data_IF_827702882915
#
_entry.id   IF_827702882915
#
_cell.length_a   1.000
_cell.length_b   1.000
_cell.length_c   1.000
_cell.angle_alpha   90.00
_cell.angle_beta   90.00
_cell.angle_gamma   90.00
#
_symmetry.space_group_name_H-M   'P 1'
#
loop_
_entity.id
_entity.type
_entity.pdbx_description
1 polymer ?
#
# COMPACT_ATOMS: atom_id res chain seq x y z
N UNK A 1 1.62 17.81 -12.38
CA UNK A 1 1.59 16.71 -12.83
C UNK A 1 0.46 15.72 -11.93
N UNK A 2 -0.33 16.18 -10.77
CA UNK A 2 -0.97 15.54 -10.03
C UNK A 2 -2.67 15.51 -10.78
N UNK A 3 -2.66 16.74 -11.56
CA UNK A 3 -3.75 17.07 -12.19
C UNK A 3 -3.99 16.39 -13.12
N UNK A 4 -2.98 15.56 -13.81
CA UNK A 4 -3.58 14.82 -14.96
C UNK A 4 -4.11 13.28 -14.80
N UNK A 5 -3.67 13.10 -13.79
CA UNK A 5 -3.83 11.37 -13.17
C UNK A 5 -4.92 11.65 -12.61
N UNK A 6 -5.53 12.52 -11.84
CA UNK A 6 -6.95 12.89 -11.91
C UNK A 6 -8.20 12.51 -12.85
N UNK A 7 -8.00 13.13 -14.05
CA UNK A 7 -8.48 13.18 -14.94
C UNK A 7 -8.90 12.08 -16.05
N UNK A 8 -7.49 11.24 -15.84
CA UNK A 8 -7.71 9.63 -16.20
C UNK A 8 -8.27 8.50 -14.79
N UNK A 9 -8.63 8.97 -13.96
CA UNK A 9 -9.60 8.12 -12.86
C UNK A 9 -10.68 8.58 -13.05
N UNK A 10 -11.03 9.61 -13.26
CA UNK A 10 -13.10 9.75 -13.67
C UNK A 10 -13.08 9.19 -15.11
N UNK A 11 -12.04 9.13 -16.05
CA UNK A 11 -12.44 8.52 -17.47
C UNK A 11 -12.49 6.91 -17.30
N UNK A 12 -11.69 6.72 -16.70
CA UNK A 12 -12.11 4.71 -15.83
C UNK A 12 -13.46 4.50 -15.28
N UNK A 13 -13.16 5.23 -14.23
CA UNK A 13 -15.06 5.41 -13.66
C UNK A 13 -15.81 5.18 -14.06
N UNK A 14 -16.11 6.17 -15.28
CA UNK A 14 -17.31 6.76 -15.92
C UNK A 14 -17.66 5.66 -17.31
N UNK A 15 -16.72 5.26 -17.64
CA UNK A 15 -16.56 3.49 -18.39
C UNK A 15 -16.84 2.37 -17.74
N UNK A 16 -16.58 2.48 -16.55
CA UNK A 16 -16.92 1.08 -15.55
C UNK A 16 -18.19 1.14 -15.27
N UNK A 17 -19.13 2.36 -14.96
CA UNK A 17 -20.28 2.32 -14.73
C UNK A 17 -21.11 2.49 -16.08
N UNK A 18 -20.90 2.39 -17.08
CA UNK A 18 -21.32 2.27 -18.48
C UNK A 18 -21.43 1.00 -18.63
N UNK A 19 -20.70 -0.18 -18.53
CA UNK A 19 -20.44 -1.29 -18.49
C UNK A 19 -21.29 -2.05 -17.31
N UNK A 20 -21.10 -1.29 -16.38
CA UNK A 20 -22.50 -1.86 -15.00
C UNK A 20 -23.80 -1.73 -15.52
N UNK A 21 -24.11 -0.53 -16.36
CA UNK A 21 -25.21 -0.63 -16.69
C UNK A 21 -25.68 -1.08 -17.93
N UNK A 22 -24.97 -1.78 -18.92
CA UNK A 22 -25.21 -1.92 -19.92
C UNK A 22 -25.51 -3.92 -19.64
N UNK A 23 -24.29 -4.60 -18.91
CA UNK A 23 -24.52 -5.34 -18.17
C UNK A 23 -26.30 -5.44 -17.55
N UNK A 24 -27.05 -4.41 -16.85
CA UNK A 24 -27.95 -4.45 -16.23
C UNK A 24 -29.00 -4.46 -17.17
N UNK A 25 -29.18 -4.09 -18.36
CA UNK A 25 -29.82 -3.71 -19.23
C UNK A 25 -30.28 -5.10 -19.89
N UNK A 26 -28.65 -5.96 -20.15
CA UNK A 26 -29.08 -7.10 -20.66
C UNK A 26 -29.35 -7.85 -19.76
N UNK A 27 -29.24 -8.15 -18.66
CA UNK A 27 -29.27 -9.12 -17.39
C UNK A 27 -31.22 -8.92 -17.55
N UNK A 28 -32.01 -7.93 -17.86
CA UNK A 28 -33.49 -7.57 -17.74
C UNK A 28 -33.56 -7.63 -18.78
N UNK A 29 -33.20 -7.61 -20.25
CA UNK A 29 -33.77 -8.10 -21.11
C UNK A 29 -34.23 -9.65 -21.33
N UNK A 30 -32.61 -9.98 -20.94
CA UNK A 30 -32.84 -11.19 -20.95
C UNK A 30 -33.98 -12.19 -19.54
N UNK A 31 -33.91 -11.79 -18.57
CA UNK A 31 -35.14 -11.94 -17.76
C UNK A 31 -36.79 -11.34 -18.03
N UNK A 32 -36.94 -10.53 -18.66
CA UNK A 32 -38.03 -10.29 -19.72
C UNK A 32 -38.29 -11.31 -20.24
N UNK A 33 -37.54 -11.80 -21.43
CA UNK A 33 -38.05 -12.83 -22.48
C UNK A 33 -38.29 -13.69 -21.58
N UNK A 34 -36.98 -14.71 -20.53
CA UNK A 34 -37.48 -15.78 -19.86
C UNK A 34 -38.71 -15.83 -19.23
N UNK A 35 -39.14 -15.06 -18.70
CA UNK A 35 -40.32 -14.28 -17.74
C UNK A 35 -41.91 -14.72 -19.01
N UNK A 36 -41.65 -14.30 -19.79
CA UNK A 36 -42.64 -13.70 -21.07
C UNK A 36 -42.69 -15.27 -21.64
N UNK A 37 -42.08 -15.97 -22.05
CA UNK A 37 -41.55 -17.05 -22.87
C UNK A 37 -41.74 -18.42 -22.39
N UNK A 38 -41.24 -18.53 -20.77
CA UNK A 38 -41.30 -19.57 -20.16
C UNK A 38 -41.97 -19.34 -18.68
N UNK A 39 -41.94 -18.42 -18.11
CA UNK A 39 -42.01 -18.32 -16.76
C UNK A 39 -44.24 -18.53 -16.92
N UNK A 40 -44.63 -17.57 -17.39
CA UNK A 40 -45.79 -17.01 -17.72
C UNK A 40 -46.67 -18.20 -18.24
N UNK A 41 -46.14 -19.18 -19.37
CA UNK A 41 -47.02 -20.00 -20.17
C UNK A 41 -47.00 -21.04 -18.79
N UNK A 42 -45.64 -21.43 -18.52
CA UNK A 42 -45.50 -22.65 -17.57
C UNK A 42 -46.44 -22.38 -16.49
N UNK A 43 -46.50 -21.13 -15.87
CA UNK A 43 -47.55 -21.00 -14.43
C UNK A 43 -49.01 -21.08 -15.01
N UNK A 44 -49.48 -20.30 -16.25
CA UNK A 44 -50.52 -20.88 -16.63
C UNK A 44 -51.10 -21.89 -16.85
N UNK A 45 -50.18 -22.93 -17.94
CA UNK A 45 -50.46 -24.21 -17.90
C UNK A 45 -50.35 -25.32 -16.20
N UNK A 46 -49.70 -24.83 -15.15
CA UNK A 46 -49.70 -25.13 -13.77
C UNK A 46 -50.91 -25.05 -13.50
N UNK A 47 -51.57 -23.64 -13.04
CA UNK A 47 -52.90 -23.17 -12.44
C UNK A 47 -53.96 -24.03 -13.43
N UNK A 48 -54.13 -24.59 -14.74
CA UNK A 48 -55.26 -25.46 -15.15
C UNK A 48 -55.27 -26.54 -14.83
N UNK A 49 -53.58 -27.34 -14.80
CA UNK A 49 -53.49 -28.79 -14.39
C UNK A 49 -53.58 -28.82 -13.02
N UNK A 50 -53.49 -28.00 -12.29
CA UNK A 50 -54.10 -28.20 -10.85
C UNK A 50 -55.04 -28.17 -10.61
N UNK A 51 -55.89 -27.59 -10.95
CA UNK A 51 -57.88 -27.41 -11.28
C UNK A 51 -58.25 -29.15 -11.70
N UNK A 52 -57.17 -29.75 -12.56
CA UNK A 52 -57.56 -31.23 -13.21
C UNK A 52 -57.71 -32.02 -12.14
N UNK A 53 -56.32 -32.14 -11.57
CA UNK A 53 -55.80 -33.49 -10.77
C UNK A 53 -54.77 -32.62 -9.72
N UNK A 54 -55.44 -31.80 -8.49
CA UNK A 54 -54.49 -31.07 -7.77
C UNK A 54 -53.62 -32.78 -6.66
N UNK A 55 -54.18 -33.98 -6.34
CA UNK A 55 -53.68 -34.94 -5.82
C UNK A 55 -52.22 -35.07 -6.20
N UNK A 56 -51.94 -35.58 -8.01
CA UNK A 56 -50.80 -35.73 -8.83
C UNK A 56 -49.97 -34.59 -8.97
N UNK A 57 -50.39 -32.92 -9.05
CA UNK A 57 -49.62 -31.69 -8.95
C UNK A 57 -49.23 -31.82 -8.01
N UNK A 58 -49.38 -31.62 -6.62
CA UNK A 58 -49.19 -31.96 -5.56
C UNK A 58 -47.71 -32.71 -5.37
N UNK A 59 -47.97 -33.39 -5.15
CA UNK A 59 -47.13 -34.89 -5.52
C UNK A 59 -45.50 -33.87 -6.53
N UNK A 60 -45.63 -34.07 -8.07
CA UNK A 60 -44.68 -33.38 -8.55
C UNK A 60 -44.50 -32.41 -7.86
N UNK A 61 -44.65 -31.39 -7.40
CA UNK A 61 -44.35 -30.01 -7.05
C UNK A 61 -43.49 -30.81 -5.79
N UNK A 62 -43.43 -31.34 -4.55
CA UNK A 62 -43.17 -31.43 -3.46
C UNK A 62 -42.40 -32.28 -3.93
N UNK A 63 -41.85 -33.51 -4.87
CA UNK A 63 -40.42 -34.02 -5.70
C UNK A 63 -39.81 -33.17 -6.24
N UNK A 64 -40.68 -32.31 -7.15
CA UNK A 64 -39.53 -31.05 -7.88
C UNK A 64 -38.55 -30.25 -7.03
N UNK A 65 -39.52 -30.09 -5.54
CA UNK A 65 -38.48 -29.11 -4.76
C UNK A 65 -37.70 -29.72 -4.05
N UNK A 66 -38.09 -31.21 -3.84
CA UNK A 66 -36.77 -31.50 -3.09
C UNK A 66 -36.00 -32.07 -4.16
N UNK A 67 -35.94 -32.12 -5.55
CA UNK A 67 -35.17 -32.58 -6.23
C UNK A 67 -34.09 -31.41 -7.01
N UNK A 68 -34.47 -30.58 -6.11
CA UNK A 68 -34.05 -28.83 -6.43
C UNK A 68 -32.79 -28.57 -5.57
N UNK A 69 -33.85 -29.17 -4.27
CA UNK A 69 -32.67 -29.05 -3.22
C UNK A 69 -31.31 -29.41 -3.34
N UNK A 70 -30.76 -30.76 -4.01
CA UNK A 70 -29.34 -31.81 -3.87
C UNK A 70 -28.75 -30.76 -5.06
N UNK A 71 -29.63 -30.12 -6.10
CA UNK A 71 -28.89 -29.31 -7.30
C UNK A 71 -28.44 -28.13 -6.58
N UNK A 72 -29.17 -27.54 -6.32
CA UNK A 72 -28.83 -26.47 -5.63
C UNK A 72 -27.66 -26.25 -4.20
N UNK A 73 -27.62 -27.70 -3.30
CA UNK A 73 -26.70 -27.96 -2.58
C UNK A 73 -25.44 -27.75 -3.29
N UNK A 74 -25.42 -28.50 -4.44
CA UNK A 74 -24.51 -28.80 -5.10
C UNK A 74 -23.76 -27.48 -5.87
N UNK A 75 -24.23 -27.03 -6.37
CA UNK A 75 -23.97 -25.31 -6.84
C UNK A 75 -23.42 -24.80 -5.81
N UNK A 76 -23.90 -24.65 -4.69
CA UNK A 76 -23.61 -23.75 -3.58
C UNK A 76 -21.82 -24.57 -2.76
N UNK A 77 -22.17 -25.35 -2.81
CA UNK A 77 -21.01 -25.96 -2.13
C UNK A 77 -19.98 -26.15 -3.74
N UNK A 78 -20.22 -25.93 -4.62
CA UNK A 78 -19.04 -25.76 -5.77
C UNK A 78 -18.41 -24.69 -5.66
N UNK A 79 -19.54 -23.37 -5.66
CA UNK A 79 -18.59 -22.39 -5.48
C UNK A 79 -17.62 -22.18 -4.37
N UNK A 80 -18.49 -22.65 -3.49
CA UNK A 80 -17.92 -22.38 -2.08
C UNK A 80 -16.26 -22.98 -2.04
N UNK A 81 -16.59 -24.35 -2.26
CA UNK A 81 -15.21 -25.00 -2.60
C UNK A 81 -14.10 -23.95 -3.59
N UNK A 82 -14.44 -23.53 -4.87
CA UNK A 82 -13.68 -22.72 -5.62
C UNK A 82 -13.13 -21.46 -5.33
N UNK A 83 -14.30 -20.56 -4.47
CA UNK A 83 -14.10 -19.25 -4.06
C UNK A 83 -12.80 -19.51 -2.85
N UNK A 84 -13.35 -20.99 -1.90
CA UNK A 84 -12.04 -20.91 -1.39
C UNK A 84 -10.66 -21.63 -1.57
N UNK A 85 -10.47 -21.72 -2.46
CA UNK A 85 -9.28 -22.54 -3.21
C UNK A 85 -8.05 -20.77 -3.32
N UNK A 86 -9.52 -20.06 -4.45
CA UNK A 86 -8.92 -18.97 -4.96
C UNK A 86 -8.39 -18.23 -3.44
N UNK A 87 -9.13 -18.21 -2.76
CA UNK A 87 -8.84 -17.11 -1.61
C UNK A 87 -7.49 -17.48 -0.67
N UNK A 88 -7.45 -19.00 -0.13
CA UNK A 88 -6.58 -19.70 0.23
C UNK A 88 -4.75 -19.28 -0.87
N UNK A 89 -5.03 -19.67 -1.78
CA UNK A 89 -3.94 -19.12 -2.88
C UNK A 89 -3.62 -17.50 -2.99
N UNK A 90 -4.50 -17.16 -2.84
CA UNK A 90 -4.67 -15.23 -2.65
C UNK A 90 -3.72 -14.91 -1.46
N UNK A 91 -4.04 -15.69 -0.39
CA UNK A 91 -3.55 -15.69 1.12
C UNK A 91 -2.13 -15.79 1.22
N UNK A 92 -1.85 -17.59 0.49
CA UNK A 92 -0.85 -17.61 0.55
C UNK A 92 0.33 -17.11 -0.13
N UNK A 93 -0.26 -16.21 -1.34
CA UNK A 93 0.92 -15.62 -2.09
C UNK A 93 1.25 -14.19 -1.58
N UNK A 94 0.25 -13.27 -0.96
CA UNK A 94 0.05 -12.27 -0.11
C UNK A 94 1.69 -12.41 1.03
N UNK A 95 1.27 -13.91 2.16
CA UNK A 95 2.21 -14.49 2.94
C UNK A 95 3.44 -14.81 2.22
N UNK A 96 3.51 -15.04 1.34
CA UNK A 96 4.80 -15.51 0.59
C UNK A 96 5.62 -14.44 0.25
N UNK A 97 4.63 -13.17 -0.66
CA UNK A 97 5.82 -12.32 -0.41
C UNK A 97 5.94 -11.52 0.76
N UNK A 98 4.84 -11.13 1.69
CA UNK A 98 5.83 -10.21 3.06
C UNK A 98 6.50 -10.91 3.66
N UNK A 99 6.36 -12.40 3.84
CA UNK A 99 7.73 -13.40 4.22
C UNK A 99 8.97 -13.31 3.18
N UNK A 100 9.25 -13.05 2.08
CA UNK A 100 10.13 -12.58 1.22
C UNK A 100 10.52 -11.39 1.39
N UNK A 101 9.69 -9.94 1.45
CA UNK A 101 10.22 -8.68 1.33
C UNK A 101 10.69 -8.33 2.74
N UNK A 102 10.17 -8.93 4.18
CA UNK A 102 10.54 -9.30 5.79
C UNK A 102 12.46 -9.44 5.41
N UNK A 103 12.82 -10.78 4.87
CA UNK A 103 13.81 -11.47 4.90
C UNK A 103 14.62 -10.48 3.77
N UNK A 104 14.48 -9.99 2.77
CA UNK A 104 15.35 -8.53 2.04
C UNK A 104 15.55 -7.54 3.03
N UNK A 105 14.53 -7.26 3.44
CA UNK A 105 14.65 -5.92 4.98
C UNK A 105 15.59 -6.09 5.56
N UNK A 106 15.33 -7.12 6.33
CA UNK A 106 16.43 -7.71 7.06
C UNK A 106 17.98 -7.70 6.84
N UNK A 107 18.58 -8.68 5.91
CA UNK A 107 19.60 -8.76 5.17
C UNK A 107 20.21 -7.36 5.17
N UNK A 108 19.01 -6.24 4.48
CA UNK A 108 19.84 -5.11 4.13
C UNK A 108 19.76 -4.30 5.61
N UNK A 109 19.30 -4.31 6.77
CA UNK A 109 19.45 -3.46 7.79
C UNK A 109 20.79 -4.40 8.37
N UNK A 110 21.14 -5.66 8.43
CA UNK A 110 22.35 -6.10 8.90
C UNK A 110 23.63 -5.62 7.92
N UNK A 111 22.99 -5.64 7.03
CA UNK A 111 24.50 -4.95 5.96
C UNK A 111 24.82 -3.39 6.15
N UNK A 112 24.04 -2.96 6.38
CA UNK A 112 23.97 -1.68 6.45
C UNK A 112 24.42 -1.39 8.41
N UNK A 113 24.63 -1.83 9.18
CA UNK A 113 24.64 -2.10 10.28
C UNK A 113 25.90 -2.22 10.60
N UNK A 114 26.29 -3.46 9.71
CA UNK A 114 27.76 -4.07 9.30
C UNK A 114 28.77 -3.48 9.01
N UNK A 115 28.12 -2.38 7.91
CA UNK A 115 28.86 -1.40 7.34
C UNK A 115 29.41 -0.06 8.34
N UNK A 116 28.20 0.56 8.67
CA UNK A 116 28.46 1.05 9.94
C UNK A 116 29.58 0.77 10.90
N UNK A 117 29.30 -0.12 11.73
CA UNK A 117 30.39 -0.94 12.36
C UNK A 117 31.87 -0.93 11.56
N UNK A 118 31.96 -1.33 10.33
CA UNK A 118 32.97 -1.39 9.57
C UNK A 118 33.66 0.45 9.31
N UNK A 119 32.96 1.26 9.14
CA UNK A 119 33.24 1.99 8.99
C UNK A 119 33.57 3.29 10.59
N UNK A 120 33.28 2.94 11.76
CA UNK A 120 33.80 3.45 12.61
C UNK A 120 34.78 2.77 12.89
N UNK A 121 35.31 0.96 13.32
CA UNK A 121 36.16 0.62 13.38
C UNK A 121 37.67 1.41 12.42
N UNK A 122 37.38 1.76 10.84
CA UNK A 122 37.98 2.25 10.10
C UNK A 122 38.77 3.83 10.09
N UNK A 123 37.30 4.26 11.16
CA UNK A 123 37.83 5.65 11.16
C UNK A 123 38.53 5.82 12.45
N UNK A 124 38.14 5.13 13.79
CA UNK A 124 38.68 4.88 14.64
C UNK A 124 40.18 4.39 14.65
N UNK A 125 40.43 3.73 13.80
CA UNK A 125 42.13 2.68 13.51
C UNK A 125 42.88 3.97 13.05
N UNK A 126 42.39 4.25 11.69
CA UNK A 126 42.97 5.96 10.94
C UNK A 126 43.26 7.04 12.38
N UNK A 127 42.13 7.48 12.51
CA UNK A 127 42.68 8.42 13.52
C UNK A 127 43.50 8.07 14.75
N UNK A 128 43.67 6.73 15.18
CA UNK A 128 44.63 6.22 16.39
C UNK A 128 46.19 6.27 15.32
N UNK A 129 46.26 5.79 14.31
CA UNK A 129 47.49 5.86 13.46
C UNK A 129 47.91 6.86 13.02
N UNK A 130 46.68 8.14 12.76
CA UNK A 130 47.21 9.51 12.51
C UNK A 130 47.90 10.17 13.63
N UNK A 131 47.16 10.01 15.03
CA UNK A 131 47.62 10.14 16.53
C UNK A 131 49.12 9.81 16.70
N UNK A 132 49.13 8.09 16.20
CA UNK A 132 50.67 7.91 16.84
C UNK A 132 51.60 8.41 15.64
N UNK A 133 51.39 8.27 14.45
CA UNK A 133 52.09 8.82 13.68
C UNK A 133 52.69 10.11 13.89
N UNK A 134 51.98 11.23 13.91
CA UNK A 134 51.77 12.87 14.46
C UNK A 134 52.54 12.66 15.83
N UNK A 135 52.59 11.74 16.83
CA UNK A 135 53.23 11.71 18.01
C UNK A 135 55.01 11.30 17.58
N UNK A 136 54.67 10.18 17.26
CA UNK A 136 56.23 10.12 16.38
C UNK A 136 57.04 11.24 15.95
N UNK A 137 56.31 11.72 15.14
CA UNK A 137 57.12 13.38 14.66
C UNK A 137 57.33 14.08 15.23
N UNK A 138 56.53 14.20 16.27
CA UNK A 138 56.57 15.74 17.55
C UNK A 138 57.51 15.30 18.40
N UNK A 139 58.04 13.94 19.08
CA UNK A 139 58.90 13.61 19.59
C UNK A 139 60.09 13.77 19.24
N UNK A 140 60.36 13.29 17.58
CA UNK A 140 61.58 13.40 16.92
C UNK A 140 61.92 14.23 17.15
N UNK A 141 61.39 15.27 16.79
CA UNK A 141 61.82 16.96 16.43
C UNK A 141 61.76 17.51 17.80
N UNK A 142 60.82 17.59 18.72
CA UNK A 142 60.95 18.22 20.01
C UNK A 142 61.50 17.40 21.03
N UNK A 143 61.98 16.44 21.31
CA UNK A 143 62.05 15.42 22.48
C UNK A 143 61.24 15.58 23.31
N UNK A 144 61.48 15.66 24.41
CA UNK A 144 60.67 15.64 25.88
C UNK A 144 59.79 16.66 25.68
N UNK A 145 59.91 17.78 24.84
CA UNK A 145 58.80 18.91 25.20
C UNK A 145 57.88 18.46 23.84
N UNK A 146 58.18 17.69 22.80
CA UNK A 146 56.48 17.26 22.12
C UNK A 146 55.68 16.82 22.52
N UNK A 147 55.66 15.79 23.67
CA UNK A 147 54.96 15.43 24.57
C UNK A 147 53.81 15.90 24.65
N UNK A 148 54.07 17.45 25.59
CA UNK A 148 53.27 18.30 25.96
C UNK A 148 52.88 19.18 25.10
N UNK A 149 53.69 19.69 23.88
CA UNK A 149 52.69 20.31 22.67
C UNK A 149 51.82 19.40 21.67
N UNK A 150 51.79 18.04 21.93
CA UNK A 150 51.06 17.03 21.43
C UNK A 150 49.64 16.97 22.52
N UNK A 151 49.95 17.21 23.81
CA UNK A 151 48.74 17.08 24.44
C UNK A 151 47.82 18.46 24.40
N UNK A 152 48.59 19.55 24.19
CA UNK A 152 48.03 20.97 23.94
C UNK A 152 46.92 20.73 23.01
N UNK A 153 47.53 20.17 21.95
CA UNK A 153 47.14 20.30 20.80
C UNK A 153 45.82 19.47 20.18
N UNK A 154 45.68 18.40 20.96
CA UNK A 154 45.01 17.54 20.75
C UNK A 154 43.96 17.84 21.51
N UNK A 155 44.04 18.57 23.07
CA UNK A 155 43.08 19.37 23.48
C UNK A 155 42.34 20.64 23.18
N UNK A 156 42.79 21.17 22.67
CA UNK A 156 42.64 22.10 21.53
C UNK A 156 42.12 21.99 20.67
N UNK A 157 41.92 20.96 19.80
CA UNK A 157 41.02 20.40 18.74
C UNK A 157 39.61 19.66 19.10
N UNK A 158 40.03 18.95 20.33
CA UNK A 158 38.19 18.43 21.08
C UNK A 158 37.60 19.91 21.48
N UNK A 159 38.21 20.27 22.03
CA UNK A 159 37.59 21.61 22.46
C UNK A 159 36.64 22.96 21.03
N UNK A 160 37.53 22.85 20.33
CA UNK A 160 37.18 24.00 19.22
C UNK A 160 36.34 23.07 18.75
N UNK A 161 36.36 22.04 18.36
CA UNK A 161 35.03 21.27 17.68
C UNK A 161 33.63 21.10 18.77
N UNK A 162 34.05 21.57 19.48
CA UNK A 162 32.59 21.33 20.53
C UNK A 162 31.89 22.85 20.19
N UNK A 163 32.72 23.78 20.03
CA UNK A 163 31.77 25.01 19.44
C UNK A 163 31.27 25.38 18.23
N UNK A 164 31.79 24.78 17.60
CA UNK A 164 31.52 24.69 16.17
C UNK A 164 30.16 24.28 15.95
N UNK A 165 29.74 23.36 15.99
CA UNK A 165 28.50 22.32 16.38
C UNK A 165 27.49 23.26 17.40
N UNK A 166 27.60 24.00 18.46
CA UNK A 166 26.95 25.16 19.00
C UNK A 166 26.30 26.33 18.07
N UNK A 167 27.30 27.01 17.48
CA UNK A 167 26.97 28.06 16.57
C UNK A 167 26.72 27.98 15.34
N UNK A 168 26.38 26.13 14.47
CA UNK A 168 25.55 26.35 13.81
C UNK A 168 23.99 25.30 14.13
N UNK A 169 23.85 25.65 15.48
CA UNK A 169 22.51 25.12 15.52
C UNK A 169 21.62 26.16 16.57
N UNK A 170 21.86 27.52 15.95
CA UNK A 170 21.62 28.84 16.12
C UNK A 170 21.38 29.91 15.14
N UNK A 171 21.21 30.19 14.11
CA UNK A 171 20.21 30.83 14.18
C UNK A 171 18.76 30.78 13.62
N UNK A 172 17.53 30.78 15.34
CA UNK A 172 16.30 31.38 15.11
C UNK A 172 16.15 31.52 13.67
N UNK A 173 15.61 30.48 12.32
CA UNK A 173 15.16 31.37 11.17
C UNK A 173 13.43 32.02 11.45
N UNK A 174 13.67 32.85 10.70
CA UNK A 174 12.54 33.61 11.18
C UNK A 174 11.27 32.95 10.73
N UNK A 175 10.32 32.85 11.31
CA UNK A 175 9.10 32.23 10.83
C UNK A 175 8.50 32.77 9.62
N UNK A 176 8.49 32.05 8.68
CA UNK A 176 8.27 32.45 7.36
C UNK A 176 6.55 32.03 6.87
N UNK A 177 6.01 31.73 8.00
CA UNK A 177 4.63 31.53 8.05
C UNK A 177 3.79 32.71 7.96
N UNK A 178 4.10 33.99 7.71
CA UNK A 178 3.56 34.71 7.08
C UNK A 178 3.61 35.46 6.02
N UNK A 179 3.41 34.92 4.94
CA UNK A 179 3.27 35.32 3.60
C UNK A 179 1.84 35.17 3.11
N UNK A 180 0.74 35.99 3.70
CA UNK A 180 -0.52 35.79 3.36
C UNK A 180 -0.71 35.79 2.34
N UNK A 181 -0.46 35.36 1.15
CA UNK A 181 -1.08 35.82 -0.32
C UNK A 181 -2.69 35.95 -0.32
N UNK A 182 -2.33 37.31 0.02
CA UNK A 182 -4.17 38.28 -0.67
C UNK A 182 -4.35 37.75 -1.92
N UNK A 183 -5.09 37.40 -1.94
CA UNK A 183 -5.79 37.04 -3.58
C UNK A 183 -6.91 37.84 -3.58
N UNK A 184 -6.82 39.04 -4.65
CA UNK A 184 -7.62 40.13 -4.89
C UNK A 184 -8.98 39.67 -5.30
N UNK A 185 -10.09 39.64 -5.07
CA UNK A 185 -11.08 39.46 -5.56
C UNK A 185 -11.73 40.10 -6.93
N UNK A 186 -11.56 39.94 -7.90
CA UNK A 186 -11.68 40.78 -8.83
C UNK A 186 -13.19 40.25 -9.35
N UNK A 187 -14.23 41.26 -9.01
CA UNK A 187 -15.21 41.95 -9.46
C UNK A 187 -16.08 40.69 -10.62
N UNK A 188 -17.06 40.65 -10.28
CA UNK A 188 -18.34 40.85 -10.67
C UNK A 188 -18.18 41.78 -12.00
N UNK A 189 -18.67 41.17 -13.06
CA UNK A 189 -18.93 42.33 -14.09
C UNK A 189 -20.70 41.69 -14.24
N UNK A 190 -21.40 42.44 -14.04
CA UNK A 190 -22.87 42.74 -14.03
C UNK A 190 -23.11 43.00 -15.89
N UNK A 191 -24.54 42.63 -16.32
CA UNK A 191 -25.00 43.41 -16.92
C UNK A 191 -24.76 44.02 -18.32
N UNK A 192 -24.99 43.22 -19.86
CA UNK A 192 -25.97 43.21 -20.09
C UNK A 192 -26.33 42.62 -21.47
#
# INVERSE_FOLDING_TARGET
MADRKRGEQKDVDESLSTYFERCTELVRQYADVIEQNYARPAIAIGIRKFEEKPIMMTFITVLSILAILPILSFIGISIFIISSIVFVAAASAITASLVTESIIVSIGICTLCSLVLVAVFATTFLLSLYSVFRFVLLVRSNGRSGFTEWVMETRQNLLLRRRVEEECEGPNWPDITGVQHHIPDHASLTDD
#
